data_IF_977815602474
#
_entry.id   IF_977815602474
#
_cell.length_a   1.000
_cell.length_b   1.000
_cell.length_c   1.000
_cell.angle_alpha   90.00
_cell.angle_beta   90.00
_cell.angle_gamma   90.00
#
_symmetry.space_group_name_H-M   'P 1'
#
loop_
_entity.id
_entity.type
_entity.pdbx_description
1 polymer ?
#
# COMPACT_ATOMS: atom_id res chain seq x y z
N UNK A 1 -16.30 -17.16 -14.15
CA UNK A 1 -15.73 -17.61 -15.08
C UNK A 1 -14.50 -18.52 -14.31
N UNK A 2 -13.82 -19.07 -14.39
CA UNK A 2 -12.72 -20.26 -14.18
C UNK A 2 -11.48 -19.85 -14.34
N UNK A 3 -10.65 -19.22 -13.43
CA UNK A 3 -9.35 -20.03 -13.45
C UNK A 3 -8.41 -19.50 -12.14
N UNK A 4 -8.66 -20.06 -11.07
CA UNK A 4 -7.15 -20.31 -9.90
C UNK A 4 -6.23 -20.74 -10.84
N UNK A 5 -5.25 -20.64 -10.35
CA UNK A 5 -3.65 -20.91 -10.59
C UNK A 5 -2.98 -20.21 -10.85
N UNK A 6 -1.83 -19.65 -9.75
CA UNK A 6 -0.76 -19.05 -9.95
C UNK A 6 0.15 -20.07 -9.82
N UNK A 7 0.57 -21.16 -10.41
CA UNK A 7 1.61 -22.31 -10.28
C UNK A 7 3.20 -21.56 -10.29
N UNK A 8 3.86 -21.43 -9.36
CA UNK A 8 5.65 -20.81 -9.86
C UNK A 8 5.65 -19.35 -9.28
N UNK A 9 5.40 -18.96 -8.39
CA UNK A 9 5.87 -17.83 -7.72
C UNK A 9 6.89 -18.08 -6.74
N UNK A 10 8.37 -17.83 -7.45
CA UNK A 10 9.58 -17.94 -6.37
C UNK A 10 9.62 -16.89 -5.49
N UNK A 11 8.59 -17.30 -4.09
CA UNK A 11 8.20 -15.51 -3.33
C UNK A 11 9.81 -15.74 -2.43
N UNK A 12 10.76 -14.33 -3.07
CA UNK A 12 11.37 -13.48 -1.82
C UNK A 12 11.20 -12.17 -2.63
N UNK A 13 10.13 -11.48 -1.42
CA UNK A 13 9.89 -9.73 -1.58
C UNK A 13 8.41 -10.30 -2.91
N UNK A 14 7.66 -10.14 -2.09
CA UNK A 14 6.09 -9.76 -2.17
C UNK A 14 5.87 -8.43 -2.24
N UNK A 15 6.31 -7.93 -3.21
CA UNK A 15 5.83 -7.10 -4.01
C UNK A 15 4.27 -6.93 -4.57
N UNK A 16 2.88 -6.76 -4.06
CA UNK A 16 1.54 -7.65 -4.07
C UNK A 16 1.28 -6.32 -5.22
N UNK A 17 1.79 -6.62 -7.02
CA UNK A 17 1.59 -6.33 -8.01
C UNK A 17 -0.34 -7.00 -8.23
N UNK A 18 -0.66 -6.62 -7.75
CA UNK A 18 -2.28 -7.10 -8.40
C UNK A 18 -2.92 -6.01 -9.06
N UNK A 19 -3.13 -6.21 -10.50
CA UNK A 19 -3.95 -5.54 -11.14
C UNK A 19 -5.08 -6.08 -10.56
N UNK A 20 -5.93 -4.72 -9.61
CA UNK A 20 -7.17 -4.91 -9.71
C UNK A 20 -7.57 -4.77 -11.14
N UNK A 21 -8.26 -5.84 -11.78
CA UNK A 21 -9.00 -5.04 -13.02
C UNK A 21 -9.84 -4.15 -12.44
N UNK A 22 -9.97 -2.95 -13.09
CA UNK A 22 -11.17 -2.03 -13.14
C UNK A 22 -12.07 -1.66 -11.70
N UNK A 23 -11.02 -2.51 -10.32
CA UNK A 23 -11.46 -2.10 -8.97
C UNK A 23 -10.98 -1.35 -8.07
N UNK A 24 -11.77 -0.41 -7.62
CA UNK A 24 -10.78 0.95 -6.74
C UNK A 24 -10.51 -0.24 -5.54
N UNK A 25 -9.13 0.39 -5.42
CA UNK A 25 -8.33 -0.20 -4.09
C UNK A 25 -9.09 0.52 -2.82
N UNK A 26 -9.24 -0.26 -1.95
CA UNK A 26 -10.10 0.20 -0.69
C UNK A 26 -9.09 -0.28 0.75
N UNK A 27 -9.52 0.74 1.73
CA UNK A 27 -9.03 -0.21 2.94
C UNK A 27 -9.52 -1.50 3.75
N UNK A 28 -10.77 -1.79 3.22
CA UNK A 28 -10.65 -3.26 3.31
C UNK A 28 -10.40 -4.23 2.81
N UNK A 29 -9.64 -4.12 1.83
CA UNK A 29 -8.68 -5.10 1.14
C UNK A 29 -7.69 -5.18 2.01
N UNK A 30 -7.06 -4.06 3.41
CA UNK A 30 -6.00 -4.68 4.00
C UNK A 30 -6.89 -5.67 4.40
N UNK A 31 -7.43 -5.80 5.01
CA UNK A 31 -8.19 -6.33 6.20
C UNK A 31 -8.43 -7.81 5.46
N UNK A 32 -8.83 -7.62 4.76
CA UNK A 32 -9.06 -9.06 3.43
C UNK A 32 -7.75 -9.76 3.18
N UNK A 33 -6.91 -9.18 2.70
CA UNK A 33 -5.35 -9.58 2.71
C UNK A 33 -4.39 -10.18 3.79
N UNK A 34 -5.20 -9.43 5.07
CA UNK A 34 -4.64 -9.89 6.53
C UNK A 34 -5.09 -11.79 6.71
N UNK A 35 -6.69 -11.52 5.96
CA UNK A 35 -6.78 -13.18 6.36
C UNK A 35 -6.34 -13.86 5.18
N UNK A 36 -5.95 -13.64 4.14
CA UNK A 36 -5.12 -14.75 3.29
C UNK A 36 -3.41 -14.87 3.74
N UNK A 37 -2.85 -14.37 4.47
CA UNK A 37 -1.26 -13.84 4.33
C UNK A 37 -0.94 -13.87 6.05
N UNK A 38 0.14 -14.26 6.27
CA UNK A 38 0.65 -14.12 7.50
C UNK A 38 1.99 -13.27 7.34
N UNK A 39 2.43 -13.14 6.21
CA UNK A 39 3.33 -12.25 6.02
C UNK A 39 2.85 -10.00 6.18
N UNK A 40 3.67 -9.78 6.70
CA UNK A 40 4.01 -7.88 7.04
C UNK A 40 3.14 -7.70 5.45
N UNK A 41 2.03 -6.59 5.51
CA UNK A 41 1.60 -5.68 4.33
C UNK A 41 1.79 -4.33 4.70
N UNK A 42 2.72 -3.98 3.66
CA UNK A 42 2.82 -2.29 3.75
C UNK A 42 2.45 -2.05 2.60
N UNK A 43 1.72 -0.67 2.90
CA UNK A 43 1.20 -0.01 2.10
C UNK A 43 2.24 1.57 1.16
N UNK A 44 2.11 1.39 0.23
CA UNK A 44 2.90 2.20 -0.39
C UNK A 44 2.34 3.12 -1.28
N UNK A 45 2.87 4.58 -0.98
CA UNK A 45 2.55 5.49 -1.72
C UNK A 45 1.94 6.78 -0.85
N UNK A 46 1.89 6.56 0.58
CA UNK A 46 1.20 7.12 1.62
C UNK A 46 1.44 8.72 1.81
N UNK A 47 1.10 10.04 1.83
CA UNK A 47 1.72 10.77 1.35
C UNK A 47 0.75 11.85 2.55
N UNK A 48 -0.25 11.44 3.01
CA UNK A 48 -1.50 12.02 4.36
C UNK A 48 -1.01 11.18 5.54
N UNK A 49 -1.15 11.90 6.49
CA UNK A 49 -1.46 11.63 8.08
C UNK A 49 -2.44 11.25 8.06
N UNK A 50 -3.23 11.34 7.68
CA UNK A 50 -5.14 10.62 8.05
C UNK A 50 -5.03 9.10 7.17
N UNK A 51 -4.34 9.31 5.76
CA UNK A 51 -4.19 8.32 5.16
C UNK A 51 -2.97 6.70 6.03
N UNK A 52 -2.06 7.05 6.75
CA UNK A 52 -1.51 6.74 7.39
C UNK A 52 -1.89 5.87 8.34
N UNK A 53 -2.99 6.68 9.02
CA UNK A 53 -3.50 6.16 10.37
C UNK A 53 -4.67 5.26 9.61
N UNK A 54 -5.06 5.31 8.73
CA UNK A 54 -6.44 3.94 8.24
C UNK A 54 -5.77 3.20 7.67
N UNK A 55 -4.24 3.35 7.58
CA UNK A 55 -3.38 2.42 6.97
C UNK A 55 -2.96 1.37 7.88
N UNK A 56 -2.84 1.86 9.27
CA UNK A 56 -2.73 1.07 10.46
C UNK A 56 -3.99 0.50 11.06
N UNK A 57 -5.19 1.55 11.44
CA UNK A 57 -6.42 1.23 11.42
C UNK A 57 -6.78 0.12 11.03
N UNK A 58 -7.01 -0.40 9.49
CA UNK A 58 -6.71 -1.20 8.68
C UNK A 58 -5.61 -3.03 9.01
N UNK A 59 -4.69 -2.32 9.67
CA UNK A 59 -3.97 -3.85 9.48
C UNK A 59 -2.95 -3.34 9.01
N UNK A 60 -2.42 -2.33 8.59
CA UNK A 60 -0.66 -2.42 7.83
C UNK A 60 0.35 -2.70 8.60
N UNK A 61 1.45 -3.44 8.28
CA UNK A 61 2.51 -3.13 9.39
C UNK A 61 3.61 -2.51 9.05
N UNK A 62 3.68 -1.33 7.85
CA UNK A 62 4.15 -0.49 7.19
C UNK A 62 3.73 0.04 6.21
N UNK A 63 4.14 1.79 6.22
CA UNK A 63 4.46 2.83 5.45
C UNK A 63 5.38 3.08 4.60
N UNK A 64 5.45 3.01 3.17
CA UNK A 64 6.46 3.53 2.39
C UNK A 64 5.78 5.49 2.03
N UNK A 65 6.71 6.17 2.75
CA UNK A 65 6.21 7.60 1.82
C UNK A 65 7.15 7.74 0.77
N UNK A 66 6.17 7.97 -0.58
CA UNK A 66 6.42 8.42 -1.99
C UNK A 66 5.39 9.13 -2.13
N UNK A 67 5.99 10.09 -3.55
CA UNK A 67 5.61 10.79 -4.64
C UNK A 67 5.53 10.57 -5.87
N UNK A 68 6.21 9.57 -5.58
CA UNK A 68 6.20 9.22 -7.52
C UNK A 68 4.83 8.00 -7.92
N UNK A 69 3.95 8.58 -8.64
CA UNK A 69 3.19 7.97 -9.25
C UNK A 69 3.27 7.04 -10.21
N UNK A 70 3.64 5.76 -9.98
CA UNK A 70 3.76 4.96 -11.48
C UNK A 70 2.51 3.96 -11.73
N UNK A 71 1.23 4.23 -12.36
CA UNK A 71 0.45 3.37 -13.14
C UNK A 71 0.50 4.13 -14.52
N UNK A 72 1.66 3.14 -15.57
CA UNK A 72 1.57 3.24 -16.46
C UNK A 72 1.87 4.53 -17.47
N UNK A 73 2.48 5.38 -16.98
CA UNK A 73 2.63 6.52 -17.90
C UNK A 73 1.61 7.91 -18.09
N UNK A 74 0.56 7.80 -17.03
CA UNK A 74 -0.48 8.82 -17.53
C UNK A 74 -0.47 9.41 -16.22
N UNK A 75 0.54 11.07 -16.90
CA UNK A 75 0.64 11.87 -15.69
C UNK A 75 -0.87 12.67 -15.41
N UNK A 76 -0.58 12.89 -14.46
CA UNK A 76 -1.76 14.25 -14.16
C UNK A 76 -2.31 15.01 -12.64
N UNK A 77 -1.21 14.50 -12.00
CA UNK A 77 -0.88 15.14 -10.72
C UNK A 77 0.76 15.38 -10.08
N UNK A 78 1.29 16.29 -10.07
CA UNK A 78 2.28 16.31 -9.28
C UNK A 78 2.21 16.28 -7.61
N UNK A 79 2.07 15.41 -7.19
CA UNK A 79 2.22 14.90 -5.90
C UNK A 79 3.02 15.70 -5.00
N UNK A 80 3.34 16.40 -3.52
CA UNK A 80 4.15 16.82 -2.61
C UNK A 80 4.99 16.20 -2.99
N UNK A 81 6.32 16.79 -2.67
CA UNK A 81 7.56 15.59 -2.66
C UNK A 81 7.40 14.90 -1.38
N UNK A 82 7.83 13.33 -1.50
CA UNK A 82 7.45 12.83 -0.26
C UNK A 82 8.13 13.33 1.27
N UNK A 83 9.33 13.84 0.98
CA UNK A 83 10.17 14.70 1.69
C UNK A 83 9.34 15.45 2.95
N UNK A 84 8.78 16.45 2.04
CA UNK A 84 7.80 17.42 2.78
C UNK A 84 6.44 16.71 3.73
N UNK A 85 6.09 15.69 3.06
CA UNK A 85 4.99 14.46 3.94
C UNK A 85 5.55 13.70 5.12
N UNK A 86 6.91 13.54 4.78
CA UNK A 86 7.67 12.49 5.92
C UNK A 86 7.18 12.45 7.17
N UNK A 87 7.66 13.50 7.58
CA UNK A 87 7.51 14.21 9.16
C UNK A 87 5.94 14.22 9.68
N UNK A 88 4.76 14.29 9.05
CA UNK A 88 3.48 14.59 9.14
C UNK A 88 3.06 12.85 9.56
N UNK A 89 3.64 12.14 8.57
CA UNK A 89 2.91 10.74 8.09
C UNK A 89 3.91 10.06 9.85
N UNK A 90 5.02 10.03 9.82
CA UNK A 90 6.11 10.04 10.75
C UNK A 90 5.08 9.91 12.04
N UNK A 91 4.65 11.49 12.60
CA UNK A 91 4.33 11.71 13.39
C UNK A 91 2.94 10.99 13.50
N UNK A 92 1.91 10.61 12.44
CA UNK A 92 1.01 9.99 12.10
C UNK A 92 0.72 8.41 12.48
N UNK A 93 1.94 8.08 12.60
CA UNK A 93 2.42 6.68 12.40
C UNK A 93 2.66 6.02 13.77
N UNK A 94 2.95 7.40 14.50
CA UNK A 94 3.93 7.35 16.22
C UNK A 94 4.42 5.63 16.74
N UNK A 95 4.85 5.29 15.92
CA UNK A 95 5.52 4.31 15.92
C UNK A 95 4.91 2.41 15.73
N UNK A 96 3.47 2.85 15.42
CA UNK A 96 2.72 1.65 15.37
C UNK A 96 3.20 0.81 14.23
N UNK A 97 3.51 1.37 12.87
CA UNK A 97 4.07 0.60 12.08
C UNK A 97 5.46 1.16 11.27
N UNK A 98 6.19 0.45 10.70
CA UNK A 98 7.56 0.55 10.08
C UNK A 98 7.57 1.79 9.24
#
# INVERSE_FOLDING_TARGET
MKNMLIPNLNIPDIIVKQHFGTGSVTWANIEWLRKLTQLPIICKGILSPIDAELAIKYGANGIIVRSTFNYGGRLIDTPPPAIQCLEDVVNAVDGRAE
#
